data_IF_045414339552
#
_entry.id   IF_045414339552
#
_cell.length_a   1.000
_cell.length_b   1.000
_cell.length_c   1.000
_cell.angle_alpha   90.00
_cell.angle_beta   90.00
_cell.angle_gamma   90.00
#
_symmetry.space_group_name_H-M   'P 1'
#
loop_
_entity.id
_entity.type
_entity.pdbx_description
1 polymer ?
#
# COMPACT_ATOMS: atom_id res chain seq x y z
N UNK A 1 -80.74 -21.98 22.65
CA UNK A 1 -80.28 -22.93 21.48
C UNK A 1 -78.84 -22.31 21.10
N UNK A 2 -77.96 -23.76 20.63
CA UNK A 2 -76.95 -23.56 19.91
C UNK A 2 -75.77 -22.07 19.82
N UNK A 3 -75.24 -22.39 21.21
CA UNK A 3 -73.68 -21.38 21.36
C UNK A 3 -72.56 -22.82 21.29
N UNK A 4 -72.82 -23.88 21.67
CA UNK A 4 -72.04 -24.36 21.82
C UNK A 4 -70.93 -24.95 20.47
N UNK A 5 -71.67 -25.08 18.74
CA UNK A 5 -70.49 -25.11 17.90
C UNK A 5 -69.57 -23.78 17.77
N UNK A 6 -69.61 -22.71 18.49
CA UNK A 6 -68.11 -21.47 17.92
C UNK A 6 -67.60 -21.76 18.90
N UNK A 7 -67.55 -22.53 19.89
CA UNK A 7 -66.66 -22.40 21.01
C UNK A 7 -65.59 -23.60 20.61
N UNK A 8 -66.00 -24.33 19.93
CA UNK A 8 -65.01 -25.68 19.77
C UNK A 8 -64.26 -25.54 18.11
N UNK A 9 -64.89 -24.69 17.57
CA UNK A 9 -63.84 -24.03 16.37
C UNK A 9 -62.90 -23.08 16.64
N UNK A 10 -62.89 -21.97 17.57
CA UNK A 10 -61.94 -21.57 18.27
C UNK A 10 -60.65 -22.27 18.94
N UNK A 11 -61.40 -23.24 19.46
CA UNK A 11 -60.70 -23.95 20.30
C UNK A 11 -59.36 -24.66 19.27
N UNK A 12 -60.32 -25.51 18.10
CA UNK A 12 -59.62 -26.28 17.22
C UNK A 12 -58.32 -25.10 16.87
N UNK A 13 -58.93 -23.81 16.22
CA UNK A 13 -58.09 -22.87 16.07
C UNK A 13 -56.76 -23.13 16.89
N UNK A 14 -57.18 -22.71 17.61
CA UNK A 14 -55.86 -22.08 18.68
C UNK A 14 -54.92 -23.65 18.89
N UNK A 15 -55.30 -24.24 18.97
CA UNK A 15 -54.64 -25.65 18.85
C UNK A 15 -53.61 -25.84 17.23
N UNK A 16 -54.38 -25.50 16.44
CA UNK A 16 -53.40 -25.81 15.15
C UNK A 16 -52.54 -24.70 14.92
N UNK A 17 -52.27 -23.55 15.32
CA UNK A 17 -51.40 -22.35 15.64
C UNK A 17 -49.95 -22.55 16.26
N UNK A 18 -50.39 -23.18 16.97
CA UNK A 18 -49.33 -23.49 18.05
C UNK A 18 -48.05 -24.41 17.08
N UNK A 19 -48.00 -25.64 16.10
CA UNK A 19 -47.64 -26.58 15.55
C UNK A 19 -46.65 -26.26 14.48
N UNK A 20 -46.49 -25.34 14.28
CA UNK A 20 -44.79 -24.88 13.34
C UNK A 20 -44.00 -24.64 14.13
N UNK A 21 -43.40 -25.65 14.65
CA UNK A 21 -41.84 -25.93 14.64
C UNK A 21 -41.33 -25.57 13.35
N UNK A 22 -40.78 -24.40 13.13
CA UNK A 22 -40.25 -23.47 12.41
C UNK A 22 -38.39 -24.58 13.07
N UNK A 23 -38.46 -25.41 12.68
CA UNK A 23 -36.99 -26.41 12.40
C UNK A 23 -36.41 -25.13 12.46
N UNK A 24 -35.40 -24.13 12.91
CA UNK A 24 -34.24 -23.54 12.45
C UNK A 24 -33.04 -24.31 11.96
N UNK A 25 -33.41 -24.44 10.89
CA UNK A 25 -32.69 -25.07 10.01
C UNK A 25 -31.38 -24.30 9.95
N UNK A 26 -30.57 -23.96 10.78
CA UNK A 26 -29.23 -23.40 10.64
C UNK A 26 -28.14 -23.75 9.57
N UNK A 27 -28.81 -23.29 8.76
CA UNK A 27 -28.05 -23.91 7.14
C UNK A 27 -26.56 -23.02 7.99
N UNK A 28 -26.02 -24.14 8.37
CA UNK A 28 -24.54 -23.77 8.92
C UNK A 28 -23.82 -23.14 7.90
N UNK A 29 -23.26 -21.84 7.55
CA UNK A 29 -23.37 -21.47 6.28
C UNK A 29 -21.61 -21.69 6.05
N UNK A 30 -21.47 -22.45 4.76
CA UNK A 30 -21.10 -23.50 4.26
C UNK A 30 -19.58 -22.81 3.90
N UNK A 31 -19.78 -21.65 3.84
CA UNK A 31 -18.75 -20.52 3.35
C UNK A 31 -18.56 -19.60 4.57
N UNK A 32 -16.94 -19.06 4.51
CA UNK A 32 -16.56 -19.89 5.81
C UNK A 32 -15.22 -19.04 6.87
N UNK A 33 -14.95 -18.89 7.82
CA UNK A 33 -14.02 -18.44 8.47
C UNK A 33 -13.74 -17.11 8.81
N UNK A 34 -13.95 -16.19 9.90
CA UNK A 34 -13.34 -14.80 9.50
C UNK A 34 -11.81 -14.99 9.14
N UNK A 35 -11.20 -14.06 7.98
CA UNK A 35 -10.05 -13.84 7.49
C UNK A 35 -9.34 -13.62 8.21
N UNK A 36 -8.27 -14.36 8.44
CA UNK A 36 -6.81 -13.86 8.93
C UNK A 36 -6.10 -13.37 8.56
N UNK A 37 -5.58 -12.61 8.90
CA UNK A 37 -4.42 -11.60 8.23
C UNK A 37 -3.37 -10.76 8.82
N UNK A 38 -2.61 -10.11 8.10
CA UNK A 38 -1.73 -9.23 9.45
C UNK A 38 -1.10 -8.17 8.63
N UNK A 39 -1.11 -6.88 9.29
CA UNK A 39 -0.12 -6.24 8.51
C UNK A 39 1.04 -5.66 8.72
N UNK A 40 2.11 -5.09 7.82
CA UNK A 40 3.50 -4.94 7.94
C UNK A 40 3.86 -3.63 7.26
N UNK A 41 4.00 -2.40 8.31
CA UNK A 41 4.49 -1.41 7.36
C UNK A 41 6.47 -1.56 6.98
N UNK A 42 6.06 -1.17 5.89
CA UNK A 42 7.54 -1.45 4.57
C UNK A 42 7.74 0.44 4.02
N UNK A 43 8.93 0.31 4.38
CA UNK A 43 9.53 1.26 3.89
C UNK A 43 10.54 1.00 2.63
N UNK A 44 10.34 1.28 1.36
CA UNK A 44 11.32 1.41 0.31
C UNK A 44 11.30 2.39 -0.57
N UNK A 45 11.61 3.58 0.40
CA UNK A 45 12.55 4.76 0.25
C UNK A 45 13.32 4.87 -0.48
N UNK A 46 14.32 5.91 -1.71
CA UNK A 46 15.61 5.64 -1.85
C UNK A 46 15.61 6.95 -2.37
N UNK A 47 16.92 7.36 -2.20
CA UNK A 47 17.82 8.57 -2.71
C UNK A 47 18.03 8.77 -4.64
N UNK A 48 18.20 9.15 -5.22
CA UNK A 48 18.12 9.47 -6.21
C UNK A 48 19.48 10.66 -6.45
N UNK A 49 20.69 10.00 -6.78
CA UNK A 49 21.60 11.34 -6.95
C UNK A 49 21.60 11.92 -8.37
N UNK A 50 22.14 12.82 -7.71
CA UNK A 50 22.07 14.31 -9.07
C UNK A 50 22.74 13.57 -10.35
N UNK A 51 22.27 14.30 -11.34
CA UNK A 51 22.71 14.15 -12.78
C UNK A 51 23.36 14.84 -13.28
N UNK A 52 23.97 14.78 -14.42
CA UNK A 52 24.75 16.03 -14.62
C UNK A 52 24.33 15.30 -16.31
N UNK A 53 23.89 16.37 -17.16
CA UNK A 53 23.85 16.34 -18.72
C UNK A 53 24.65 17.53 -19.03
N UNK A 54 25.60 16.94 -19.86
CA UNK A 54 26.34 17.80 -20.87
C UNK A 54 25.92 17.85 -22.91
N UNK A 55 25.42 19.37 -22.78
CA UNK A 55 25.11 19.14 -24.65
C UNK A 55 26.10 20.25 -25.05
N UNK A 56 26.28 20.14 -26.46
CA UNK A 56 27.37 21.60 -26.76
C UNK A 56 26.04 22.62 -27.40
N UNK A 57 26.67 24.16 -26.93
CA UNK A 57 25.85 24.93 -28.36
C UNK A 57 26.24 25.03 -29.60
N UNK A 58 25.14 24.44 -30.81
CA UNK A 58 25.40 24.37 -32.06
C UNK A 58 25.88 25.94 -32.73
N UNK A 59 25.98 26.62 -32.30
CA UNK A 59 26.08 28.02 -32.79
C UNK A 59 27.53 28.48 -31.98
N UNK A 60 27.71 28.09 -30.82
CA UNK A 60 29.27 28.67 -30.23
C UNK A 60 30.08 27.31 -30.11
N UNK A 61 29.35 26.14 -29.75
CA UNK A 61 30.31 25.12 -29.22
C UNK A 61 30.53 24.84 -28.29
N UNK A 62 30.03 25.70 -27.23
CA UNK A 62 30.55 25.90 -25.78
C UNK A 62 29.88 24.54 -25.06
N UNK A 63 30.15 24.06 -24.24
CA UNK A 63 29.56 22.80 -23.20
C UNK A 63 28.73 23.35 -22.65
N UNK A 64 27.66 22.85 -22.49
CA UNK A 64 26.82 23.56 -21.48
C UNK A 64 25.98 22.44 -20.71
N UNK A 65 26.61 22.88 -19.58
CA UNK A 65 26.19 21.37 -18.10
C UNK A 65 24.89 21.73 -17.41
N UNK A 66 24.07 20.75 -17.41
CA UNK A 66 22.85 20.76 -17.08
C UNK A 66 22.64 19.93 -15.78
N UNK A 67 22.79 20.87 -14.67
CA UNK A 67 22.86 19.27 -13.25
C UNK A 67 21.22 19.43 -12.74
N UNK A 68 20.51 17.99 -12.97
CA UNK A 68 19.46 17.79 -12.34
C UNK A 68 19.93 17.39 -11.05
N UNK A 69 18.97 17.48 -9.89
CA UNK A 69 19.40 17.78 -8.42
C UNK A 69 18.88 16.62 -8.19
N UNK A 70 19.51 15.81 -7.15
CA UNK A 70 19.28 14.78 -6.34
C UNK A 70 17.77 14.88 -5.26
N UNK A 71 16.79 14.26 -5.68
CA UNK A 71 15.66 13.90 -4.86
C UNK A 71 15.50 12.47 -3.90
N UNK A 72 14.69 12.42 -3.27
CA UNK A 72 14.59 10.91 -2.56
C UNK A 72 12.89 10.65 -3.06
N UNK A 73 12.72 9.81 -3.08
CA UNK A 73 11.35 9.12 -3.30
C UNK A 73 11.03 8.67 -2.26
N UNK A 74 10.16 9.05 -1.64
CA UNK A 74 9.32 8.62 -0.58
C UNK A 74 8.76 7.18 -1.41
N UNK A 75 8.85 5.56 -0.93
CA UNK A 75 7.78 4.99 -1.36
C UNK A 75 7.48 4.09 0.14
N UNK A 76 7.11 4.27 0.83
CA UNK A 76 6.20 3.79 2.12
C UNK A 76 5.02 3.20 1.50
N UNK A 77 4.71 1.91 2.20
CA UNK A 77 3.64 0.80 2.03
C UNK A 77 3.14 0.40 3.12
N UNK A 78 1.97 -0.14 3.40
CA UNK A 78 1.55 -0.95 4.22
C UNK A 78 1.44 -2.75 3.10
N UNK A 79 1.91 -3.70 3.51
CA UNK A 79 1.96 -4.71 3.49
C UNK A 79 0.97 -5.42 3.97
N UNK A 80 0.00 -5.50 3.40
CA UNK A 80 -0.84 -7.05 3.95
C UNK A 80 -0.51 -8.92 3.68
N UNK A 81 -0.44 -9.28 4.48
CA UNK A 81 -0.34 -11.16 4.00
C UNK A 81 -1.78 -11.63 4.94
N UNK A 82 -2.04 -12.36 3.84
CA UNK A 82 -3.72 -12.98 4.32
C UNK A 82 -2.91 -14.67 4.29
N UNK A 83 -4.13 -15.13 5.27
CA UNK A 83 -3.98 -16.99 5.33
C UNK A 83 -5.01 -16.78 4.43
N UNK A 84 -5.13 -17.71 3.06
CA UNK A 84 -6.38 -17.78 2.20
C UNK A 84 -7.21 -18.90 2.58
N UNK A 85 -8.59 -18.33 2.61
CA UNK A 85 -9.23 -19.47 3.20
C UNK A 85 -9.71 -20.44 1.87
N UNK A 86 -9.85 -21.49 1.86
CA UNK A 86 -10.43 -22.44 0.89
C UNK A 86 -11.73 -21.77 0.16
N UNK A 87 -11.36 -21.85 -1.37
CA UNK A 87 -12.65 -21.23 -2.59
C UNK A 87 -11.81 -19.96 -2.66
N UNK A 88 -11.74 -18.93 -1.89
CA UNK A 88 -11.49 -17.69 -1.89
C UNK A 88 -10.69 -17.43 -2.91
N UNK A 89 -11.46 -16.03 -3.81
CA UNK A 89 -10.88 -16.12 -5.28
C UNK A 89 -10.75 -14.91 -5.41
N UNK A 90 -11.20 -13.54 -4.51
CA UNK A 90 -10.49 -12.44 -4.70
C UNK A 90 -10.09 -11.74 -3.05
N UNK A 91 -9.66 -10.34 -2.47
CA UNK A 91 -9.76 -9.82 -1.23
C UNK A 91 -10.77 -9.06 -1.83
N UNK A 92 -11.41 -8.09 -0.54
CA UNK A 92 -12.16 -7.24 -0.36
C UNK A 92 -11.32 -6.30 0.96
N UNK A 93 -10.98 -4.75 1.09
CA UNK A 93 -10.51 -4.12 1.98
C UNK A 93 -10.98 -3.08 2.19
N UNK A 94 -11.35 -3.43 3.38
CA UNK A 94 -11.66 -1.48 4.34
C UNK A 94 -10.60 -0.83 5.18
N UNK A 95 -10.60 0.72 5.14
CA UNK A 95 -9.63 1.08 6.15
C UNK A 95 -10.42 2.32 6.20
N UNK A 96 -9.75 2.88 7.40
CA UNK A 96 -10.37 3.90 8.01
C UNK A 96 -9.05 4.42 8.80
N UNK A 97 -8.44 5.89 9.51
CA UNK A 97 -7.82 6.36 10.09
C UNK A 97 -8.78 6.50 11.31
N UNK A 98 -8.00 5.52 12.79
CA UNK A 98 -8.17 5.06 13.57
C UNK A 98 -9.57 6.04 14.54
N UNK A 99 -8.93 7.81 14.27
CA UNK A 99 -10.10 8.46 14.49
C UNK A 99 -11.06 8.98 13.80
N UNK A 100 -11.40 8.03 12.45
CA UNK A 100 -12.06 8.36 11.19
C UNK A 100 -13.36 7.84 11.84
N UNK A 101 -14.66 7.92 11.70
CA UNK A 101 -15.70 7.33 11.59
C UNK A 101 -16.55 6.68 10.50
N UNK A 102 -15.92 6.68 8.96
CA UNK A 102 -15.89 6.59 7.74
C UNK A 102 -15.29 5.27 7.35
N UNK A 103 -15.91 3.99 6.86
CA UNK A 103 -14.92 3.16 6.03
C UNK A 103 -14.98 3.24 4.63
N UNK A 104 -13.48 3.36 4.44
CA UNK A 104 -13.11 3.59 2.89
C UNK A 104 -12.87 2.44 2.34
N UNK A 105 -13.19 1.86 0.70
CA UNK A 105 -13.51 0.47 0.28
C UNK A 105 -12.18 0.06 -0.92
N UNK A 106 -12.01 -0.73 -0.94
CA UNK A 106 -11.09 -1.03 -2.18
C UNK A 106 -10.93 -2.50 -2.61
N UNK A 107 -11.65 -2.94 -3.50
CA UNK A 107 -11.81 -2.52 -4.79
C UNK A 107 -13.10 -1.95 -4.50
N UNK A 108 -13.52 -2.95 -3.64
CA UNK A 108 -15.04 -3.34 -4.23
C UNK A 108 -16.09 -2.12 -2.61
N UNK A 109 -17.01 -1.64 -3.15
CA UNK A 109 -18.19 -0.96 -2.19
C UNK A 109 -19.25 -1.82 -1.89
N UNK A 110 -19.25 -2.58 -0.68
CA UNK A 110 -20.65 -3.95 -0.62
C UNK A 110 -21.77 -2.37 -0.77
N UNK A 111 -21.65 -1.26 0.07
CA UNK A 111 -22.75 -0.80 0.12
C UNK A 111 -23.53 0.29 -1.19
N UNK A 112 -22.74 -0.19 -2.21
CA UNK A 112 -23.41 0.28 -3.49
C UNK A 112 -22.90 -0.22 -4.73
N UNK A 113 -23.14 -1.67 -4.31
CA UNK A 113 -22.91 -2.65 -5.39
C UNK A 113 -22.18 -2.96 -6.72
N UNK A 114 -21.37 -1.82 -6.35
CA UNK A 114 -19.64 -1.29 -7.54
C UNK A 114 -18.60 -1.07 -7.04
N UNK A 115 -17.70 -0.99 -7.54
CA UNK A 115 -16.27 -0.38 -7.03
C UNK A 115 -16.14 0.84 -6.35
N UNK A 116 -15.55 0.89 -5.53
CA UNK A 116 -15.42 2.29 -4.61
C UNK A 116 -14.69 3.21 -5.26
N UNK A 117 -13.84 2.81 -6.06
CA UNK A 117 -13.45 3.73 -6.41
C UNK A 117 -12.61 3.94 -8.21
N UNK A 118 -12.78 4.76 -8.58
CA UNK A 118 -12.97 4.78 -10.12
C UNK A 118 -11.01 4.48 -10.22
N UNK A 119 -10.95 3.47 -10.87
CA UNK A 119 -9.52 3.08 -11.29
C UNK A 119 -9.77 3.76 -12.89
N UNK A 120 -9.02 5.01 -13.12
CA UNK A 120 -8.29 5.60 -13.94
C UNK A 120 -8.15 4.22 -15.23
N UNK A 121 -7.07 3.15 -14.77
CA UNK A 121 -6.31 2.01 -15.82
C UNK A 121 -7.26 0.99 -15.43
N UNK A 122 -7.77 0.59 -16.57
CA UNK A 122 -8.50 -0.88 -16.58
C UNK A 122 -7.51 -1.96 -16.40
N UNK A 123 -6.12 -1.60 -15.27
CA UNK A 123 -5.25 -2.60 -15.55
C UNK A 123 -5.19 -3.18 -14.02
N UNK A 124 -5.77 -2.25 -13.08
CA UNK A 124 -5.44 -2.54 -11.61
C UNK A 124 -6.22 -3.44 -11.38
N UNK A 125 -6.18 -5.29 -11.21
CA UNK A 125 -6.21 -6.38 -11.21
C UNK A 125 -6.88 -6.22 -9.83
N UNK A 126 -8.00 -6.55 -9.46
CA UNK A 126 -8.78 -6.76 -7.93
C UNK A 126 -7.30 -7.75 -6.93
N UNK A 127 -7.79 -7.56 -5.94
CA UNK A 127 -6.46 -8.37 -5.17
C UNK A 127 -6.72 -9.81 -5.23
N UNK A 128 -6.08 -10.73 -6.19
CA UNK A 128 -6.93 -11.89 -6.60
C UNK A 128 -6.01 -13.05 -5.57
N UNK A 129 -6.40 -13.85 -5.27
CA UNK A 129 -6.19 -14.77 -3.74
C UNK A 129 -4.68 -15.28 -4.70
N UNK A 130 -3.64 -15.95 -4.50
CA UNK A 130 -2.83 -16.75 -5.20
C UNK A 130 -3.56 -18.05 -4.36
N UNK A 131 -2.50 -19.34 -5.23
CA UNK A 131 -3.34 -20.61 -4.85
C UNK A 131 -2.11 -20.98 -4.06
N UNK A 132 -1.32 -20.42 -3.88
CA UNK A 132 -0.58 -20.42 -2.13
C UNK A 132 -1.32 -20.45 -0.90
N UNK A 133 -1.10 -20.90 0.10
CA UNK A 133 -1.65 -20.61 1.30
C UNK A 133 -2.04 -19.36 2.24
N UNK A 134 -0.93 -18.64 1.46
CA UNK A 134 -1.15 -17.06 1.72
C UNK A 134 -0.94 -16.46 0.39
N UNK A 135 -1.87 -14.92 0.28
CA UNK A 135 -1.89 -13.84 -0.66
C UNK A 135 -1.07 -12.60 0.26
N UNK A 136 -0.18 -12.15 -0.47
CA UNK A 136 0.72 -10.76 0.12
C UNK A 136 0.37 -9.83 -1.41
N UNK A 137 -0.37 -8.61 -0.87
CA UNK A 137 -0.56 -7.49 -1.24
C UNK A 137 -0.21 -5.83 -0.50
N UNK A 138 0.43 -5.18 -1.77
CA UNK A 138 0.86 -3.49 -1.06
C UNK A 138 -0.32 -2.69 -1.10
N UNK A 139 -0.51 -2.25 0.06
CA UNK A 139 -1.80 -1.47 -0.05
C UNK A 139 -1.56 -0.02 -0.58
N UNK A 140 -1.22 0.21 -1.78
CA UNK A 140 -0.92 1.55 -2.04
C UNK A 140 -1.62 2.57 -2.32
N UNK A 141 -3.13 2.29 -1.95
CA UNK A 141 -4.27 3.16 -1.79
C UNK A 141 -4.54 3.83 -0.84
N UNK A 142 -3.70 3.74 0.44
CA UNK A 142 -3.95 4.49 1.24
C UNK A 142 -3.73 5.19 1.64
N UNK A 143 -4.47 6.18 2.33
CA UNK A 143 -4.05 7.68 2.33
C UNK A 143 -2.08 8.12 2.11
N UNK A 144 -1.86 8.90 0.98
CA UNK A 144 -0.53 9.20 1.17
C UNK A 144 0.00 10.15 2.68
N UNK A 145 -1.40 10.51 3.54
CA UNK A 145 -1.57 11.52 4.51
C UNK A 145 -1.46 11.52 5.37
N UNK A 146 -0.81 9.76 6.13
CA UNK A 146 -1.20 9.55 7.38
C UNK A 146 0.60 9.83 7.94
N UNK A 147 0.14 10.85 8.33
CA UNK A 147 1.41 11.33 9.46
C UNK A 147 2.60 10.37 10.46
N UNK A 148 3.73 10.43 10.20
CA UNK A 148 4.41 9.42 11.21
C UNK A 148 4.09 9.84 12.67
N UNK A 149 3.86 8.47 13.14
CA UNK A 149 2.90 8.09 14.40
C UNK A 149 1.32 7.88 14.30
N UNK A 150 1.21 8.03 13.15
CA UNK A 150 -0.52 8.18 12.61
C UNK A 150 -1.03 6.45 12.81
N UNK A 151 -1.94 6.62 12.79
CA UNK A 151 -2.31 4.85 13.09
C UNK A 151 -3.85 4.78 12.04
N UNK A 152 -4.17 3.44 11.46
CA UNK A 152 -4.77 3.26 10.60
C UNK A 152 -5.23 1.75 11.11
N UNK A 153 -6.80 1.90 10.71
CA UNK A 153 -7.88 0.72 10.95
C UNK A 153 -8.17 -0.20 9.60
N UNK A 154 -7.75 -1.76 9.60
CA UNK A 154 -7.62 -1.97 8.14
C UNK A 154 -8.43 -3.61 8.54
N UNK A 155 -9.29 -3.94 7.60
CA UNK A 155 -10.21 -5.04 8.09
C UNK A 155 -10.28 -5.79 6.32
N UNK A 156 -10.09 -7.12 6.46
CA UNK A 156 -9.87 -7.69 4.90
C UNK A 156 -11.78 -8.62 4.71
N UNK A 157 -12.11 -8.72 3.71
CA UNK A 157 -12.95 -9.62 3.79
C UNK A 157 -12.61 -10.60 1.95
N UNK A 158 -12.95 -11.91 2.42
CA UNK A 158 -12.39 -12.64 1.33
C UNK A 158 -14.19 -13.30 0.62
N UNK A 159 -13.57 -12.95 -1.06
CA UNK A 159 -14.89 -12.64 -1.95
C UNK A 159 -14.56 -14.61 -2.82
N UNK A 160 -15.58 -14.87 -2.79
CA UNK A 160 -16.14 -16.29 -3.47
C UNK A 160 -17.18 -16.15 -4.88
N UNK A 161 -16.51 -15.48 -6.13
CA UNK A 161 -16.71 -15.81 -7.05
C UNK A 161 -15.83 -14.99 -8.15
N UNK A 162 -16.44 -13.73 -9.28
CA UNK A 162 -15.84 -13.68 -10.54
C UNK A 162 -16.01 -11.66 -10.36
N UNK A 163 -14.99 -11.51 -10.82
CA UNK A 163 -15.31 -9.73 -11.05
C UNK A 163 -15.61 -9.87 -12.74
N UNK A 164 -16.69 -8.77 -13.37
CA UNK A 164 -17.27 -8.78 -14.64
C UNK A 164 -16.98 -7.19 -15.24
N UNK A 165 -16.20 -6.95 -15.94
CA UNK A 165 -15.83 -5.45 -16.55
C UNK A 165 -16.78 -5.49 -17.50
N UNK A 166 -17.36 -4.31 -17.05
CA UNK A 166 -18.61 -3.23 -18.11
C UNK A 166 -18.37 -2.21 -18.51
N UNK A 167 -17.97 -2.02 -19.88
CA UNK A 167 -17.50 -0.83 -20.73
C UNK A 167 -18.54 0.41 -20.35
N UNK A 168 -17.80 1.13 -19.36
CA UNK A 168 -18.25 2.95 -19.14
C UNK A 168 -17.93 3.74 -20.18
N UNK A 169 -18.57 4.44 -20.57
CA UNK A 169 -18.30 5.87 -21.21
C UNK A 169 -18.12 6.81 -20.10
N UNK A 170 -17.43 7.60 -19.25
CA UNK A 170 -16.77 8.68 -19.02
C UNK A 170 -17.05 9.87 -19.95
N UNK A 171 -18.45 10.65 -19.73
CA UNK A 171 -18.30 11.63 -20.32
C UNK A 171 -17.05 12.91 -19.65
N UNK A 172 -16.46 12.61 -21.23
CA UNK A 172 -15.31 13.89 -21.23
C UNK A 172 -13.75 13.03 -21.59
N UNK A 173 -13.58 12.04 -21.49
CA UNK A 173 -12.80 11.23 -21.68
C UNK A 173 -12.92 10.34 -23.26
N UNK A 174 -12.53 10.96 -24.49
CA UNK A 174 -13.02 10.75 -25.79
C UNK A 174 -11.87 9.17 -26.50
N UNK A 175 -10.44 8.96 -25.75
CA UNK A 175 -9.82 8.04 -26.42
C UNK A 175 -9.46 6.71 -25.70
N UNK A 176 -9.95 6.44 -24.27
CA UNK A 176 -9.89 5.11 -24.39
C UNK A 176 -10.95 4.15 -23.27
N UNK A 177 -11.18 3.03 -23.81
CA UNK A 177 -12.57 2.45 -22.84
C UNK A 177 -12.41 2.71 -21.66
N UNK A 178 -13.08 2.84 -20.67
CA UNK A 178 -12.98 2.81 -19.02
C UNK A 178 -13.87 1.75 -18.74
N UNK A 179 -13.88 0.97 -17.82
CA UNK A 179 -14.93 0.03 -17.35
C UNK A 179 -14.84 0.09 -15.90
N UNK A 180 -16.00 -0.56 -15.56
CA UNK A 180 -16.31 -0.29 -14.13
C UNK A 180 -16.36 -1.69 -13.74
N UNK A 181 -15.91 -2.49 -12.72
CA UNK A 181 -16.04 -4.20 -12.71
C UNK A 181 -17.05 -3.98 -11.88
N UNK A 182 -17.89 -5.17 -11.54
CA UNK A 182 -18.47 -5.89 -10.67
C UNK A 182 -18.43 -7.12 -10.20
N UNK A 183 -18.46 -7.53 -8.79
CA UNK A 183 -18.58 -8.89 -8.05
C UNK A 183 -19.87 -9.30 -8.15
N UNK A 184 -19.81 -10.80 -8.82
CA UNK A 184 -20.64 -11.58 -9.19
C UNK A 184 -20.24 -12.64 -7.91
N UNK A 185 -20.81 -13.06 -6.92
CA UNK A 185 -20.69 -14.28 -5.69
C UNK A 185 -21.02 -13.96 -4.79
N UNK A 186 -20.32 -14.53 -3.75
CA UNK A 186 -20.51 -14.62 -2.28
C UNK A 186 -19.24 -13.82 -1.12
N UNK A 187 -20.00 -13.24 -0.54
CA UNK A 187 -18.96 -12.43 0.81
C UNK A 187 -18.58 -13.36 2.08
N UNK A 188 -17.13 -13.74 2.59
CA UNK A 188 -17.74 -13.82 4.10
C UNK A 188 -17.62 -12.45 4.65
N UNK A 189 -18.10 -12.20 6.23
CA UNK A 189 -17.91 -11.31 7.06
C UNK A 189 -16.84 -11.02 6.73
N UNK A 190 -16.76 -9.25 7.43
CA UNK A 190 -15.06 -8.97 7.82
C UNK A 190 -14.58 -9.29 8.98
N UNK A 191 -13.26 -9.64 7.95
CA UNK A 191 -12.08 -9.81 9.54
C UNK A 191 -12.09 -8.82 10.75
N UNK A 192 -11.50 -9.66 11.94
CA UNK A 192 -11.20 -8.55 12.78
C UNK A 192 -10.59 -7.34 12.53
N UNK A 193 -10.57 -6.02 13.11
CA UNK A 193 -10.15 -4.79 12.74
C UNK A 193 -8.57 -5.61 13.21
N UNK A 194 -7.35 -4.92 12.55
CA UNK A 194 -6.45 -4.56 12.84
C UNK A 194 -5.78 -3.35 12.90
N UNK A 195 -4.97 -2.42 13.91
CA UNK A 195 -4.94 -1.21 13.10
C UNK A 195 -3.32 -1.22 13.71
N UNK A 196 -2.99 -0.58 12.44
CA UNK A 196 -1.06 -0.52 12.30
C UNK A 196 -0.76 1.08 12.67
N UNK A 197 -0.11 0.94 13.02
CA UNK A 197 0.80 2.21 13.68
C UNK A 197 1.91 2.36 12.42
N UNK A 198 1.92 4.08 11.84
CA UNK A 198 3.27 4.23 11.06
C UNK A 198 4.27 4.81 12.16
N UNK A 199 5.22 3.81 11.85
CA UNK A 199 6.26 4.91 12.88
C UNK A 199 6.67 5.79 12.98
N UNK A 200 7.00 6.75 13.97
CA UNK A 200 7.83 8.38 14.04
C UNK A 200 8.60 7.73 12.95
N UNK A 201 9.21 8.90 12.22
CA UNK A 201 10.00 9.08 11.49
C UNK A 201 11.07 9.75 12.43
N UNK A 202 11.94 8.67 13.32
CA UNK A 202 12.81 9.30 13.92
C UNK A 202 13.76 10.04 12.91
N UNK A 203 14.26 11.53 13.69
CA UNK A 203 14.88 12.53 12.51
C UNK A 203 16.03 11.89 12.09
N UNK A 204 16.13 11.62 10.84
CA UNK A 204 17.23 11.10 10.62
C UNK A 204 18.51 11.83 11.26
N UNK A 205 19.33 10.88 12.17
CA UNK A 205 20.54 11.38 13.16
C UNK A 205 21.18 12.76 12.05
N UNK A 206 20.65 13.56 12.40
CA UNK A 206 21.26 15.09 11.50
C UNK A 206 23.06 14.42 11.85
N UNK A 207 23.39 14.44 10.46
CA UNK A 207 24.80 14.35 10.10
C UNK A 207 25.28 15.11 11.02
N UNK A 208 26.44 15.25 11.53
CA UNK A 208 26.86 16.06 12.66
C UNK A 208 27.40 17.19 11.70
N UNK A 209 26.70 18.71 11.58
CA UNK A 209 27.20 19.05 10.89
C UNK A 209 28.40 19.92 11.35
N UNK A 210 30.11 19.33 10.71
CA UNK A 210 31.11 19.78 11.26
C UNK A 210 31.25 20.97 11.40
N UNK A 211 31.50 21.34 12.87
CA UNK A 211 31.54 23.11 12.29
C UNK A 211 32.53 23.82 11.85
N UNK A 212 32.29 24.35 10.99
CA UNK A 212 33.03 24.93 10.31
C UNK A 212 34.73 25.37 10.59
N UNK A 213 34.89 25.06 11.99
CA UNK A 213 36.17 25.62 12.43
C UNK A 213 37.10 24.01 12.53
N UNK A 214 36.17 22.73 12.22
CA UNK A 214 37.08 21.51 12.57
C UNK A 214 37.41 21.28 10.84
N UNK A 215 36.50 22.46 9.76
CA UNK A 215 37.41 22.08 8.79
C UNK A 215 38.84 22.91 8.49
N UNK A 216 38.50 24.04 9.45
CA UNK A 216 40.30 24.54 9.15
C UNK A 216 41.56 24.21 9.41
N UNK A 217 41.86 23.07 10.05
CA UNK A 217 43.00 22.31 9.86
C UNK A 217 43.26 21.40 8.68
N UNK A 218 42.29 20.68 8.13
CA UNK A 218 42.24 20.52 6.81
C UNK A 218 42.39 21.12 5.83
N UNK A 219 41.87 22.07 5.64
CA UNK A 219 42.30 23.36 4.74
C UNK A 219 43.65 23.59 4.98
N UNK A 220 44.33 23.93 6.02
CA UNK A 220 45.59 24.46 6.59
C UNK A 220 46.30 23.52 6.25
N UNK A 221 46.29 22.06 6.37
CA UNK A 221 47.26 21.42 6.07
C UNK A 221 47.56 20.65 4.58
N UNK A 222 46.66 20.73 3.89
CA UNK A 222 47.07 20.87 2.13
C UNK A 222 47.71 21.48 2.03
N UNK A 223 47.63 23.32 1.77
CA UNK A 223 48.71 24.09 1.44
C UNK A 223 50.50 23.75 2.24
N UNK A 224 50.23 23.09 3.12
CA UNK A 224 51.63 22.89 4.25
C UNK A 224 52.11 21.63 3.90
N UNK A 225 51.35 20.74 3.25
CA UNK A 225 51.86 19.31 2.81
C UNK A 225 52.35 19.70 1.33
N UNK A 226 51.74 20.90 0.52
CA UNK A 226 52.41 21.09 -0.60
C UNK A 226 53.37 21.97 -0.69
N UNK A 227 53.93 22.65 0.24
CA UNK A 227 55.03 23.28 0.90
C UNK A 227 56.12 22.76 0.97
N UNK A 228 55.81 21.86 1.56
CA UNK A 228 56.69 20.51 2.25
C UNK A 228 57.22 19.98 0.71
N UNK A 229 56.28 18.79 0.24
CA UNK A 229 56.40 18.46 -0.96
C UNK A 229 57.55 19.10 -2.19
N UNK A 230 57.22 20.69 -2.19
CA UNK A 230 57.74 21.77 -2.80
C UNK A 230 59.34 21.64 -2.46
N UNK A 231 59.30 21.83 -0.85
CA UNK A 231 61.00 22.22 -0.61
C UNK A 231 61.76 21.06 -0.61
N UNK A 232 61.25 19.82 -0.68
CA UNK A 232 61.73 18.48 -1.01
C UNK A 232 62.53 18.39 -1.96
N UNK A 233 63.55 19.11 -1.80
CA UNK A 233 63.84 19.30 -3.03
C UNK A 233 64.53 17.68 -3.49
N UNK A 234 64.11 17.22 -4.72
CA UNK A 234 64.78 15.60 -4.91
C UNK A 234 65.94 15.22 -4.69
N UNK A 235 66.58 14.24 -4.05
CA UNK A 235 67.92 14.30 -3.89
C UNK A 235 68.66 13.63 -4.69
N UNK A 236 69.08 14.70 -5.69
CA UNK A 236 69.96 13.96 -7.26
C UNK A 236 70.94 12.79 -6.32
N UNK A 237 70.87 12.30 -5.50
CA UNK A 237 72.65 11.67 -5.01
C UNK A 237 72.41 10.26 -5.51
N UNK A 238 70.94 10.02 -5.71
CA UNK A 238 70.50 8.29 -6.08
C UNK A 238 70.88 7.45 -6.91
N UNK A 239 71.44 8.00 -8.09
CA UNK A 239 71.57 8.01 -9.82
C UNK A 239 72.87 6.94 -9.80
N UNK A 240 73.79 6.93 -8.95
CA UNK A 240 74.97 6.95 -9.07
C UNK A 240 75.32 5.56 -8.68
N UNK A 241 74.69 4.31 -8.17
CA UNK A 241 74.98 2.65 -8.25
C UNK A 241 74.24 2.29 -9.21
N UNK A 242 74.91 1.64 -10.33
CA UNK A 242 74.91 -0.29 -10.63
C UNK A 242 75.17 0.43 -12.45
N UNK A 243 76.71 0.36 -12.04
CA UNK A 243 77.40 -0.07 -13.74
C UNK A 243 78.94 -0.93 -12.83
N UNK A 244 78.29 -1.94 -13.38
CA UNK A 244 79.65 -3.15 -12.98
C UNK A 244 78.80 -4.70 -13.23
#
# INVERSE_FOLDING_TARGET
>A
MKKIPALILITVLAATSGLLLVESVSAESTYPMVTEFSLKYVDHSYDIAPTETHSKDPYTGETITTTVPGYHVENKTVDVTIKNPSGATYYNFRWKGTFENEWKYSPYNPNRGKLAYFIPDGYSVPFQASKSAYSTFSLYFLPKTITPGGSIDVQVQALYGNFRAEPYVHAGWVDAPTYDFYFEGETSEWSSTQTITIPQTTPSPSVPELPAFALIPLLLAVPLIVVFALRKKPNRNSLAVVAG
#
